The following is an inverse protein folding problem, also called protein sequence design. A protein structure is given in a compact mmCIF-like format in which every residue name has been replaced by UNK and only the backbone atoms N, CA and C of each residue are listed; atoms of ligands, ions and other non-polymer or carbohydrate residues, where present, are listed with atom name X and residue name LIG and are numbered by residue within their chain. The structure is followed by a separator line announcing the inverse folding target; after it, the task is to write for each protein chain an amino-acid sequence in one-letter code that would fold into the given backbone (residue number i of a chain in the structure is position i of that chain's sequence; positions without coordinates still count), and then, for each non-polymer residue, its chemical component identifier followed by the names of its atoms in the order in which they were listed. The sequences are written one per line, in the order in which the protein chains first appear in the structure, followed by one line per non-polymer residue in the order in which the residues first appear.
data_IF_403469373014
#
_entry.id   IF_403469373014
#
_cell.length_a   1.000
_cell.length_b   1.000
_cell.length_c   1.000
_cell.angle_alpha   90.00
_cell.angle_beta   90.00
_cell.angle_gamma   90.00
#
_symmetry.space_group_name_H-M   'P 1'
#
loop_
_entity.id
_entity.type
_entity.pdbx_description
1 polymer ?
#
# COMPACT_ATOMS: atom_id res chain seq x y z
N UNK A 1 24.32 -12.99 8.45
CA UNK A 1 24.04 -12.93 9.90
C UNK A 1 24.30 -11.97 10.48
N UNK A 2 23.91 -10.82 11.33
CA UNK A 2 24.37 -9.64 11.82
C UNK A 2 24.88 -10.26 12.60
N UNK A 3 26.49 -10.43 12.86
CA UNK A 3 27.23 -10.75 13.91
C UNK A 3 28.35 -9.76 14.34
N UNK A 4 27.42 -8.70 15.03
CA UNK A 4 28.46 -7.39 15.48
C UNK A 4 29.45 -7.65 16.56
N UNK A 5 30.40 -6.82 16.19
CA UNK A 5 31.31 -7.11 17.66
C UNK A 5 30.36 -6.46 19.26
N UNK A 6 30.34 -7.42 20.07
CA UNK A 6 29.07 -6.68 21.22
C UNK A 6 30.56 -6.30 22.10
N UNK A 7 31.22 -6.31 22.10
CA UNK A 7 32.51 -5.60 23.41
C UNK A 7 32.47 -4.15 23.31
N UNK A 8 31.99 -4.02 21.90
CA UNK A 8 32.24 -2.68 21.68
C UNK A 8 31.00 -1.71 21.63
N UNK A 9 29.73 -2.91 22.41
CA UNK A 9 28.60 -1.87 22.10
C UNK A 9 28.72 -1.83 23.28
N UNK A 10 28.19 -0.38 23.46
CA UNK A 10 27.15 -0.07 25.18
C UNK A 10 26.16 0.52 25.74
N UNK A 11 25.90 0.13 26.09
CA UNK A 11 24.35 0.74 27.07
C UNK A 11 24.88 1.80 27.62
N UNK A 12 24.54 2.97 27.84
CA UNK A 12 24.04 4.21 28.22
C UNK A 12 23.23 4.16 29.93
N UNK A 13 23.23 4.95 30.98
CA UNK A 13 22.04 4.85 32.00
C UNK A 13 21.00 4.34 31.45
N UNK A 14 20.46 5.63 30.42
CA UNK A 14 18.90 6.03 30.34
C UNK A 14 18.38 4.57 29.06
N UNK A 15 19.42 4.08 28.15
CA UNK A 15 19.16 2.70 27.98
C UNK A 15 18.79 1.73 28.52
N UNK A 16 19.70 1.48 29.48
CA UNK A 16 19.63 0.47 30.89
C UNK A 16 18.10 0.90 31.12
N UNK A 17 17.99 1.74 31.59
CA UNK A 17 16.61 2.11 32.53
C UNK A 17 15.64 2.14 31.50
N UNK A 18 15.55 2.28 30.05
CA UNK A 18 14.33 2.21 28.85
C UNK A 18 14.09 0.77 28.60
N UNK A 19 15.14 0.31 28.31
CA UNK A 19 14.97 -1.21 28.10
C UNK A 19 14.73 -2.37 28.92
N UNK A 20 14.67 -2.18 30.08
CA UNK A 20 15.14 -2.56 31.17
C UNK A 20 13.56 -4.07 31.10
N UNK A 21 12.72 -3.78 30.64
CA UNK A 21 11.97 -4.91 30.16
C UNK A 21 12.44 -5.74 29.42
N UNK A 22 13.43 -5.50 28.17
CA UNK A 22 13.73 -6.76 27.41
C UNK A 22 14.99 -6.85 28.01
N UNK A 23 15.79 -6.85 28.98
CA UNK A 23 17.15 -6.75 29.44
C UNK A 23 16.67 -7.90 30.48
N UNK A 24 15.67 -8.39 31.21
CA UNK A 24 15.13 -9.29 31.69
C UNK A 24 14.31 -10.81 30.78
N UNK A 25 14.24 -10.68 29.69
CA UNK A 25 14.02 -11.47 28.99
C UNK A 25 15.00 -12.02 28.46
N UNK A 26 15.15 -13.63 28.89
CA UNK A 26 16.75 -14.67 28.31
C UNK A 26 17.17 -15.01 26.76
N UNK A 27 15.71 -14.62 26.38
CA UNK A 27 16.15 -14.86 25.07
C UNK A 27 16.34 -13.24 24.27
N UNK A 28 16.45 -12.36 24.64
CA UNK A 28 17.14 -10.60 24.49
C UNK A 28 18.21 -10.60 25.62
N UNK A 29 18.00 -10.62 26.80
CA UNK A 29 19.25 -10.04 27.51
C UNK A 29 20.27 -9.05 27.12
N UNK A 30 21.06 -8.86 27.82
CA UNK A 30 21.93 -7.54 27.29
C UNK A 30 22.53 -7.62 26.19
N UNK A 31 23.11 -9.01 25.84
CA UNK A 31 23.42 -9.28 24.49
C UNK A 31 22.67 -9.09 23.03
N UNK A 32 20.98 -9.67 23.69
CA UNK A 32 20.63 -9.48 22.32
C UNK A 32 20.45 -7.65 22.33
N UNK A 33 20.02 -6.85 23.69
CA UNK A 33 19.52 -5.63 23.31
C UNK A 33 21.05 -4.92 22.75
N UNK A 34 22.42 -5.30 22.66
CA UNK A 34 23.30 -4.65 22.22
C UNK A 34 23.34 -5.09 21.10
N UNK A 35 22.66 -6.04 19.97
CA UNK A 35 22.26 -6.57 18.93
C UNK A 35 21.08 -5.69 17.90
N UNK A 36 20.04 -5.38 19.09
CA UNK A 36 19.44 -4.57 18.77
C UNK A 36 19.99 -2.99 18.82
N UNK A 37 20.48 -2.40 19.23
CA UNK A 37 21.14 -1.14 19.48
C UNK A 37 22.28 -1.02 17.85
N UNK A 38 23.01 -2.02 17.20
CA UNK A 38 23.85 -2.46 16.71
C UNK A 38 23.30 -2.61 15.06
N UNK A 39 21.95 -3.29 14.79
CA UNK A 39 21.47 -3.21 13.59
C UNK A 39 20.91 -2.09 12.92
N UNK A 40 20.83 -2.32 12.09
CA UNK A 40 20.31 -1.52 10.90
C UNK A 40 19.17 -2.05 10.06
N UNK A 41 18.52 -1.19 9.97
CA UNK A 41 16.92 -1.52 9.23
C UNK A 41 16.78 -0.51 8.22
N UNK A 42 16.09 -0.79 6.82
CA UNK A 42 15.77 -0.18 6.11
C UNK A 42 14.20 -0.23 5.60
N UNK A 43 12.78 0.77 6.08
CA UNK A 43 11.97 0.49 5.78
C UNK A 43 11.37 1.10 4.66
N UNK A 44 10.78 0.35 3.92
CA UNK A 44 10.21 1.47 2.34
C UNK A 44 8.94 1.45 2.48
N UNK A 45 8.62 2.89 2.68
CA UNK A 45 7.74 3.42 2.91
C UNK A 45 7.21 3.54 4.25
N UNK A 46 6.39 4.45 4.67
CA UNK A 46 6.06 5.10 6.09
C UNK A 46 4.60 5.28 5.90
N UNK A 47 3.89 4.48 5.15
CA UNK A 47 2.60 4.28 4.83
C UNK A 47 1.83 3.26 5.82
N UNK A 48 0.63 2.84 5.51
CA UNK A 48 -0.19 2.08 6.66
C UNK A 48 0.80 0.89 6.99
N UNK A 49 1.77 -0.03 6.49
CA UNK A 49 2.40 -1.03 7.23
C UNK A 49 3.47 -0.60 8.05
N UNK A 50 4.45 0.41 7.09
CA UNK A 50 5.56 0.98 7.95
C UNK A 50 5.14 2.02 8.92
N UNK A 51 4.47 2.43 9.08
CA UNK A 51 3.91 2.93 10.26
C UNK A 51 3.77 2.43 11.79
N UNK A 52 3.35 1.67 11.49
CA UNK A 52 3.34 0.75 13.41
C UNK A 52 4.52 -0.30 13.50
N UNK A 53 5.40 -0.32 12.82
CA UNK A 53 7.01 -0.86 12.07
C UNK A 53 7.49 -0.55 12.90
N UNK A 54 7.75 1.17 12.00
CA UNK A 54 8.56 2.08 12.71
C UNK A 54 8.56 2.26 13.96
N UNK A 55 7.40 1.94 14.61
CA UNK A 55 7.38 2.96 16.01
C UNK A 55 7.73 1.35 16.80
N UNK A 56 7.56 0.67 16.91
CA UNK A 56 8.02 -0.42 17.35
C UNK A 56 9.21 -0.90 17.33
N UNK A 57 10.11 -0.75 15.84
CA UNK A 57 11.57 -0.44 15.91
C UNK A 57 12.71 0.19 16.57
N UNK A 58 11.66 1.48 16.76
CA UNK A 58 12.66 2.43 17.47
C UNK A 58 12.04 1.95 18.74
N UNK A 59 11.11 2.01 19.25
CA UNK A 59 10.77 1.37 20.69
C UNK A 59 11.82 -0.11 20.96
N UNK A 60 11.93 -0.62 20.51
CA UNK A 60 13.15 -1.59 20.37
C UNK A 60 14.10 -1.24 21.42
N UNK A 61 14.64 -0.19 20.26
CA UNK A 61 16.24 0.29 20.34
C UNK A 61 16.76 -0.47 19.11
N UNK A 62 16.75 -0.52 17.87
CA UNK A 62 16.96 -0.77 16.91
C UNK A 62 17.72 0.48 16.57
N UNK A 63 19.61 0.71 16.32
CA UNK A 63 20.12 1.29 16.54
C UNK A 63 19.97 2.50 15.19
N UNK A 64 20.05 1.60 14.27
CA UNK A 64 20.37 2.53 12.65
C UNK A 64 18.64 2.81 12.00
N UNK A 65 17.68 3.29 11.72
CA UNK A 65 16.43 3.32 10.91
C UNK A 65 16.97 4.01 9.40
N UNK A 66 17.14 3.27 8.45
CA UNK A 66 16.91 4.32 6.97
C UNK A 66 15.11 3.91 6.50
N UNK A 67 14.59 5.07 6.19
CA UNK A 67 13.19 5.21 5.83
C UNK A 67 13.94 5.93 4.27
N UNK A 68 12.79 5.16 3.14
CA UNK A 68 12.31 5.47 2.17
C UNK A 68 11.08 6.10 1.86
N UNK A 69 10.44 7.26 1.43
CA UNK A 69 9.10 7.67 1.33
C UNK A 69 9.41 8.88 0.65
N UNK A 70 8.68 9.03 -0.31
CA UNK A 70 8.81 10.28 -1.05
C UNK A 70 7.38 11.49 -1.34
N UNK A 71 6.58 10.70 -0.39
CA UNK A 71 4.80 11.22 -0.40
C UNK A 71 5.02 12.61 1.05
N UNK A 72 3.86 13.14 0.95
CA UNK A 72 3.36 14.12 1.89
C UNK A 72 2.33 13.35 2.71
N UNK A 73 1.91 13.90 4.41
CA UNK A 73 1.16 13.25 4.77
C UNK A 73 -0.26 13.69 4.34
N UNK A 74 -1.33 12.70 4.50
CA UNK A 74 -2.87 13.45 4.21
C UNK A 74 -3.49 12.76 4.57
N UNK A 75 -4.53 13.71 4.49
CA UNK A 75 -5.57 13.61 5.81
C UNK A 75 -6.36 12.42 6.01
N UNK A 76 -6.70 11.81 4.77
CA UNK A 76 -7.14 10.39 4.39
C UNK A 76 -6.50 9.51 4.92
N UNK A 77 -5.03 9.57 5.14
CA UNK A 77 -4.54 8.51 5.64
C UNK A 77 -4.26 8.37 6.70
N UNK A 78 -4.26 9.13 7.76
CA UNK A 78 -4.38 9.62 9.27
C UNK A 78 -5.13 8.40 10.11
N UNK A 79 -6.30 7.53 9.38
CA UNK A 79 -6.98 6.35 10.07
C UNK A 79 -5.88 5.28 9.71
N UNK A 80 -4.88 5.43 9.28
CA UNK A 80 -4.32 3.77 9.10
C UNK A 80 -2.46 3.95 9.32
N UNK A 81 -2.22 5.48 9.12
CA UNK A 81 -0.46 6.27 9.24
C UNK A 81 -0.43 6.73 10.57
N UNK A 82 -0.27 5.43 11.47
CA UNK A 82 -0.96 6.08 13.10
C UNK A 82 0.91 6.79 13.75
N UNK A 83 1.64 6.61 12.47
CA UNK A 83 3.02 7.64 13.22
C UNK A 83 3.13 8.98 12.54
N UNK A 84 2.70 9.06 12.04
CA UNK A 84 2.14 10.24 11.61
C UNK A 84 0.62 11.13 12.02
N UNK A 85 0.87 12.94 12.44
CA UNK A 85 0.06 13.30 13.15
C UNK A 85 -1.27 14.12 12.32
N UNK A 86 -1.81 14.73 12.52
CA UNK A 86 -2.41 15.84 11.84
C UNK A 86 -2.32 16.87 11.60
N UNK A 87 -1.09 17.74 12.32
CA UNK A 87 0.05 19.16 12.89
C UNK A 87 0.89 18.63 11.38
N UNK A 88 0.78 17.61 10.83
CA UNK A 88 1.93 16.92 9.80
C UNK A 88 1.12 16.88 8.59
N UNK A 89 -0.19 17.12 8.12
CA UNK A 89 -0.73 17.46 6.89
C UNK A 89 -0.07 17.88 6.00
N UNK A 90 -0.06 17.93 5.02
CA UNK A 90 0.58 18.69 3.44
C UNK A 90 2.24 18.69 3.74
N UNK A 91 2.78 18.14 4.51
CA UNK A 91 4.63 17.96 5.13
C UNK A 91 5.14 16.51 4.79
N UNK A 92 6.41 16.18 4.28
CA UNK A 92 6.79 15.33 4.17
C UNK A 92 6.87 14.05 4.85
N UNK A 93 6.23 12.88 4.23
CA UNK A 93 5.98 11.81 5.32
C UNK A 93 7.02 11.26 6.07
N UNK A 94 8.59 11.19 5.47
CA UNK A 94 9.68 10.67 6.20
C UNK A 94 10.46 11.60 7.08
N UNK A 95 9.93 12.84 7.09
CA UNK A 95 9.84 13.96 8.72
C UNK A 95 9.35 13.84 9.58
N UNK A 96 7.93 13.48 9.32
CA UNK A 96 7.23 13.64 10.36
C UNK A 96 7.40 12.08 10.79
N UNK A 97 7.89 10.87 10.49
CA UNK A 97 8.45 9.52 10.87
C UNK A 97 9.53 9.54 11.93
N UNK A 98 10.45 10.58 11.30
CA UNK A 98 11.51 10.41 12.19
C UNK A 98 11.21 11.35 13.45
N UNK A 99 10.65 12.59 13.23
CA UNK A 99 10.14 13.14 14.45
C UNK A 99 9.90 12.22 15.64
N UNK A 100 8.53 11.60 15.13
CA UNK A 100 7.83 10.59 15.71
C UNK A 100 8.59 9.26 16.43
N UNK A 101 9.70 9.01 15.31
CA UNK A 101 11.01 7.81 16.15
C UNK A 101 11.74 8.35 17.26
N UNK A 102 12.16 10.14 17.22
CA UNK A 102 13.40 10.68 18.20
C UNK A 102 12.50 11.02 19.29
N UNK A 103 11.01 10.96 18.96
CA UNK A 103 9.78 11.23 20.25
C UNK A 103 10.34 9.69 21.37
N UNK A 104 9.40 8.86 20.22
CA UNK A 104 9.41 7.16 20.95
C UNK A 104 11.18 6.62 21.97
N UNK A 105 12.24 7.11 21.07
CA UNK A 105 13.70 6.78 21.42
C UNK A 105 14.73 7.44 20.24
N UNK A 106 14.89 8.80 21.40
CA UNK A 106 16.60 9.84 20.97
C UNK A 106 17.51 9.03 20.85
N UNK A 107 17.77 8.10 21.08
CA UNK A 107 18.99 7.30 20.79
C UNK A 107 18.95 6.52 19.46
N UNK A 108 17.97 6.40 19.04
CA UNK A 108 17.76 5.58 17.10
C UNK A 108 18.81 6.88 16.38
N UNK A 109 19.21 6.44 15.07
CA UNK A 109 19.94 6.87 14.02
C UNK A 109 18.93 7.22 13.32
N UNK A 110 18.22 7.84 12.64
CA UNK A 110 17.36 7.76 11.79
C UNK A 110 17.75 8.55 10.14
N UNK A 111 18.22 7.96 9.45
CA UNK A 111 18.95 8.63 8.04
C UNK A 111 17.37 8.19 6.69
N UNK A 112 17.38 9.28 5.83
CA UNK A 112 16.16 9.83 5.48
C UNK A 112 16.35 9.81 3.77
N UNK A 113 15.68 8.82 2.83
CA UNK A 113 15.58 8.90 1.44
C UNK A 113 14.28 9.21 1.19
N UNK A 114 14.58 10.37 0.42
CA UNK A 114 13.22 11.54 -0.27
C UNK A 114 13.22 11.02 -1.57
N UNK A 115 12.93 9.54 -2.02
CA UNK A 115 12.88 9.38 -2.97
C UNK A 115 12.17 8.30 -3.35
N UNK A 116 11.48 8.42 -4.70
CA UNK A 116 11.33 6.93 -5.17
C UNK A 116 12.22 5.59 -5.08
N UNK A 117 11.74 4.83 -4.46
CA UNK A 117 13.07 3.64 -4.90
C UNK A 117 12.88 3.10 -6.23
N UNK A 118 14.15 2.42 -7.25
CA UNK A 118 14.25 2.55 -8.21
C UNK A 118 15.41 1.69 -8.70
N UNK A 119 15.33 1.03 -9.81
CA UNK A 119 16.31 0.26 -10.49
C UNK A 119 18.03 0.94 -10.13
N UNK A 120 17.82 2.16 -10.35
CA UNK A 120 18.98 2.78 -10.15
C UNK A 120 19.65 3.53 -8.95
N UNK A 121 19.44 2.95 -7.66
CA UNK A 121 19.07 3.55 -6.55
C UNK A 121 19.13 2.60 -5.31
N UNK A 122 18.08 1.66 -5.73
CA UNK A 122 17.90 0.58 -4.56
C UNK A 122 18.81 0.22 -4.36
N UNK A 123 20.01 -0.25 -5.14
CA UNK A 123 21.38 -1.57 -4.48
C UNK A 123 22.16 -0.28 -3.77
N UNK A 124 22.32 1.33 -3.58
CA UNK A 124 23.38 2.06 -3.16
C UNK A 124 22.29 2.46 -2.07
N UNK A 125 21.19 2.35 -1.81
CA UNK A 125 20.20 2.70 -0.41
C UNK A 125 20.04 1.44 0.41
N UNK A 126 19.75 0.57 -0.38
CA UNK A 126 20.07 -0.76 0.72
C UNK A 126 21.60 -1.16 1.41
N UNK A 127 22.62 -1.20 0.35
CA UNK A 127 23.57 -1.59 0.70
C UNK A 127 23.98 -1.69 2.26
N UNK A 128 23.93 -0.33 2.88
CA UNK A 128 24.11 -0.23 4.59
C UNK A 128 23.32 -0.96 5.45
N UNK A 129 22.28 -1.30 5.31
CA UNK A 129 21.29 -1.85 6.12
C UNK A 129 21.61 -3.67 6.27
N UNK A 130 20.93 -4.13 7.49
CA UNK A 130 20.86 -5.52 7.24
C UNK A 130 19.60 -6.18 6.96
N UNK A 131 19.06 -5.33 7.78
CA UNK A 131 17.43 -6.04 6.96
C UNK A 131 16.43 -5.18 6.23
N UNK A 132 15.86 -5.14 5.12
CA UNK A 132 15.18 -4.56 4.07
C UNK A 132 13.62 -5.23 4.60
N UNK A 133 12.85 -3.95 4.84
CA UNK A 133 11.52 -4.23 5.32
C UNK A 133 10.20 -3.76 4.10
N UNK A 134 9.34 -4.39 3.55
CA UNK A 134 8.47 -3.87 2.82
C UNK A 134 7.48 -3.55 3.02
N UNK A 135 7.64 -1.86 3.47
CA UNK A 135 6.13 -1.48 3.56
C UNK A 135 4.81 -1.09 2.72
N UNK A 136 5.73 -1.35 1.29
CA UNK A 136 4.46 -0.59 0.70
C UNK A 136 3.51 -1.61 0.20
N UNK A 137 2.49 -0.92 -0.45
CA UNK A 137 1.12 -1.19 -1.39
C UNK A 137 1.34 -1.57 -2.81
N UNK A 138 2.52 -1.20 -3.79
CA UNK A 138 2.50 -1.41 -4.97
C UNK A 138 3.19 -2.89 -5.37
N UNK A 139 2.70 -3.40 -6.44
CA UNK A 139 4.02 -4.70 -7.20
C UNK A 139 5.42 -4.18 -7.61
N UNK A 140 5.26 -3.07 -8.27
CA UNK A 140 6.71 -2.94 -8.69
C UNK A 140 7.56 -2.99 -7.53
N UNK A 141 7.46 -2.05 -6.72
CA UNK A 141 8.37 -1.71 -5.19
C UNK A 141 8.48 -3.06 -4.65
N UNK A 142 7.58 -3.99 -4.47
CA UNK A 142 7.97 -5.42 -4.21
C UNK A 142 8.47 -6.18 -4.90
N UNK A 143 8.97 -6.05 -6.14
CA UNK A 143 9.60 -7.07 -6.89
C UNK A 143 10.91 -6.43 -6.79
N UNK A 144 11.17 -5.27 -7.68
CA UNK A 144 12.45 -4.20 -7.00
C UNK A 144 12.90 -5.21 -6.04
N UNK A 145 12.45 -4.74 -4.46
CA UNK A 145 12.98 -4.95 -3.34
C UNK A 145 13.50 -5.77 -2.90
N UNK A 146 12.78 -7.33 -3.37
CA UNK A 146 12.83 -8.89 -3.28
C UNK A 146 14.18 -8.71 -4.25
N UNK A 147 14.47 -8.15 -5.25
CA UNK A 147 15.26 -8.81 -6.20
C UNK A 147 16.81 -8.45 -5.55
N UNK A 148 17.04 -6.56 -4.92
CA UNK A 148 17.67 -6.06 -4.38
C UNK A 148 18.22 -6.99 -3.56
N UNK A 149 17.57 -7.88 -2.41
CA UNK A 149 17.31 -8.35 -1.12
C UNK A 149 18.24 -9.68 -1.74
N UNK A 150 17.64 -10.51 -3.13
CA UNK A 150 18.18 -11.41 -3.42
C UNK A 150 20.02 -11.14 -3.69
N UNK A 151 20.00 -9.96 -5.06
CA UNK A 151 21.26 -9.74 -5.41
C UNK A 151 22.84 -9.07 -3.96
N UNK A 152 21.67 -8.58 -3.25
CA UNK A 152 22.76 -8.53 -2.05
C UNK A 152 22.33 -9.34 -0.53
N UNK A 153 21.98 -10.34 -0.89
CA UNK A 153 21.74 -11.21 0.06
C UNK A 153 21.66 -11.09 1.42
N UNK A 154 20.33 -10.01 1.91
CA UNK A 154 19.65 -10.21 2.73
C UNK A 154 18.03 -10.31 2.79
N UNK A 155 17.65 -10.43 3.84
CA UNK A 155 16.39 -10.82 4.05
C UNK A 155 15.66 -9.96 4.11
N UNK A 156 14.40 -10.10 3.47
CA UNK A 156 13.25 -9.43 3.07
C UNK A 156 12.18 -9.18 4.11
N UNK A 157 11.61 -8.60 4.80
CA UNK A 157 10.82 -8.96 6.16
C UNK A 157 9.43 -8.51 5.03
N UNK A 158 8.44 -9.54 4.43
CA UNK A 158 7.02 -8.44 3.61
C UNK A 158 6.01 -8.60 4.68
N UNK A 159 5.32 -7.72 4.23
CA UNK A 159 3.95 -7.59 5.04
C UNK A 159 2.89 -7.16 3.41
N UNK A 160 1.89 -7.91 3.41
CA UNK A 160 0.85 -6.79 2.80
C UNK A 160 -0.52 -6.93 3.42
N UNK A 161 -1.54 -6.20 2.90
CA UNK A 161 -3.30 -5.75 3.23
C UNK A 161 -3.94 -5.86 1.74
N UNK A 162 -4.98 -6.40 2.36
CA UNK A 162 -6.20 -5.93 1.40
C UNK A 162 -7.60 -6.30 2.32
N UNK A 163 -8.22 -5.10 1.88
CA UNK A 163 -9.53 -5.26 2.40
C UNK A 163 -9.50 -5.76 3.97
N UNK A 164 -10.00 -7.03 4.21
CA UNK A 164 -9.80 -7.16 6.49
C UNK A 164 -8.46 -8.56 5.82
N UNK A 165 -7.60 -8.70 4.71
CA UNK A 165 -6.68 -9.88 4.95
C UNK A 165 -5.19 -8.94 5.06
N UNK A 166 -4.74 -9.54 5.47
CA UNK A 166 -3.13 -8.94 5.86
C UNK A 166 -2.72 -10.63 5.53
N UNK A 167 -0.78 -10.55 5.29
CA UNK A 167 0.15 -11.58 5.00
C UNK A 167 1.49 -11.21 5.21
N UNK A 168 2.18 -11.91 5.98
CA UNK A 168 2.93 -11.50 6.29
C UNK A 168 4.15 -12.94 6.23
N UNK A 169 5.61 -12.54 5.67
CA UNK A 169 6.40 -14.04 5.71
C UNK A 169 7.86 -13.03 5.71
N UNK A 170 9.09 -14.32 5.94
CA UNK A 170 10.53 -13.71 5.77
C UNK A 170 10.78 -14.45 4.42
N UNK A 171 11.03 -13.09 3.16
CA UNK A 171 12.32 -13.64 2.50
C UNK A 171 13.64 -13.61 2.13
N UNK A 172 14.53 -14.65 1.18
CA UNK A 172 15.81 -14.60 1.74
C UNK A 172 16.62 -14.09 2.70
N UNK A 173 15.70 -14.93 3.35
CA UNK A 173 16.95 -15.56 4.74
C UNK A 173 17.43 -16.74 5.02
N UNK A 174 18.64 -17.01 4.99
CA UNK A 174 19.15 -18.10 5.35
C UNK A 174 19.04 -19.22 4.22
N UNK A 175 19.03 -18.88 2.77
CA UNK A 175 18.93 -19.72 1.92
C UNK A 175 17.40 -19.90 1.46
N UNK A 176 16.64 -19.83 2.58
CA UNK A 176 14.98 -19.43 2.44
C UNK A 176 14.50 -19.26 0.94
N UNK A 177 13.12 -19.57 0.78
CA UNK A 177 12.78 -18.73 -0.35
C UNK A 177 12.72 -17.11 -0.39
N UNK A 178 12.58 -16.75 -1.58
CA UNK A 178 12.37 -14.91 -2.15
C UNK A 178 10.60 -15.01 -2.83
N UNK A 179 10.56 -14.11 -2.61
CA UNK A 179 9.15 -13.14 -3.22
C UNK A 179 8.59 -14.01 -4.51
N UNK A 180 9.64 -14.20 -5.62
CA UNK A 180 9.46 -14.88 -7.05
C UNK A 180 9.31 -16.44 -6.95
N UNK A 181 9.92 -16.95 -5.31
CA UNK A 181 8.51 -18.11 -5.33
C UNK A 181 7.29 -18.75 -5.11
N UNK A 182 7.04 -17.36 -4.35
CA UNK A 182 5.84 -17.27 -4.13
C UNK A 182 4.72 -16.54 -5.05
N UNK A 183 5.36 -15.64 -6.08
CA UNK A 183 4.63 -15.09 -7.16
C UNK A 183 5.39 -14.54 -8.24
N UNK A 184 6.07 -15.68 -9.25
CA UNK A 184 6.82 -15.50 -10.30
C UNK A 184 6.92 -13.84 -11.05
N UNK A 185 5.49 -14.40 -11.77
CA UNK A 185 4.96 -13.59 -12.37
C UNK A 185 4.12 -12.43 -11.62
N UNK A 186 3.95 -10.68 -12.27
CA UNK A 186 3.35 -10.16 -11.86
C UNK A 186 1.59 -9.95 -11.55
N UNK A 187 1.07 -9.73 -11.27
CA UNK A 187 -0.84 -9.91 -11.65
C UNK A 187 -0.85 -9.33 -12.85
N UNK A 188 -2.08 -9.73 -13.69
CA UNK A 188 -2.32 -8.47 -14.46
C UNK A 188 -2.55 -6.86 -14.20
N UNK A 189 -1.95 -5.67 -14.59
CA UNK A 189 -2.62 -4.57 -14.72
C UNK A 189 -4.04 -4.13 -14.20
N UNK A 190 -4.35 -3.63 -13.18
CA UNK A 190 -5.51 -3.46 -12.66
C UNK A 190 -6.61 -4.51 -11.94
N UNK A 191 -6.02 -5.54 -11.85
CA UNK A 191 -6.67 -6.45 -11.50
C UNK A 191 -7.16 -6.52 -10.14
N UNK A 192 -5.87 -6.45 -9.50
CA UNK A 192 -5.94 -6.26 -7.38
C UNK A 192 -5.71 -4.69 -7.24
N UNK A 193 -6.99 -4.29 -7.17
CA UNK A 193 -6.92 -2.64 -6.34
C UNK A 193 -6.18 -2.38 -5.45
N UNK A 194 -5.44 -1.14 -5.19
CA UNK A 194 -4.65 -0.38 -4.39
C UNK A 194 -5.46 -0.10 -3.07
N UNK A 195 -4.97 0.36 -1.62
CA UNK A 195 -5.34 0.55 -0.80
C UNK A 195 -6.02 1.47 -1.02
N UNK A 196 -6.12 2.94 -1.56
CA UNK A 196 -6.78 3.39 -1.79
C UNK A 196 -8.09 3.34 -2.70
N UNK A 197 -8.18 2.00 -3.53
CA UNK A 197 -8.92 2.22 -4.26
C UNK A 197 -10.19 0.89 -3.65
N UNK A 198 -9.38 -0.03 -2.97
CA UNK A 198 -10.48 -1.28 -2.79
C UNK A 198 -10.89 -1.13 -0.92
N UNK A 199 -10.18 0.22 -0.64
CA UNK A 199 -10.21 0.27 0.84
C UNK A 199 -9.40 -0.53 1.68
N UNK A 200 -9.48 -0.21 2.82
CA UNK A 200 -8.38 -1.23 4.10
C UNK A 200 -9.00 -0.25 5.42
N UNK A 201 -9.66 -1.61 6.43
CA UNK A 201 -9.78 -1.52 7.60
C UNK A 201 -8.13 -1.30 8.20
N UNK A 202 -8.13 -0.04 8.60
CA UNK A 202 -6.36 0.57 9.85
C UNK A 202 -5.76 -0.04 10.33
N UNK A 203 -6.17 -1.24 11.21
CA UNK A 203 -6.49 -1.56 12.23
C UNK A 203 -5.27 -2.78 11.70
N UNK A 204 -5.73 -3.36 10.19
CA UNK A 204 -4.85 -4.34 10.00
C UNK A 204 -3.46 -4.26 9.80
N UNK A 205 -3.26 -2.65 9.38
CA UNK A 205 -2.05 -2.24 8.92
C UNK A 205 -1.00 -2.67 10.79
N UNK A 206 -1.75 -2.18 11.72
CA UNK A 206 -1.53 -2.28 12.55
C UNK A 206 -0.43 -3.69 13.26
N UNK A 207 -1.51 -4.99 13.25
CA UNK A 207 -1.34 -5.95 13.13
C UNK A 207 -0.24 -5.95 12.23
N UNK A 208 -0.42 -6.15 11.00
CA UNK A 208 0.69 -6.80 10.36
C UNK A 208 2.02 -6.26 10.49
N UNK A 209 2.12 -4.41 10.70
CA UNK A 209 3.01 -4.24 10.75
C UNK A 209 4.05 -4.72 11.65
N UNK A 210 3.66 -4.80 12.94
CA UNK A 210 3.74 -5.77 14.27
C UNK A 210 4.34 -6.95 14.29
N UNK A 211 3.93 -7.61 13.13
CA UNK A 211 4.38 -8.88 12.95
C UNK A 211 5.56 -9.10 11.93
N UNK A 212 5.79 -7.54 11.37
CA UNK A 212 7.20 -7.48 10.50
C UNK A 212 8.01 -6.96 11.64
N UNK A 213 7.87 -6.49 12.43
CA UNK A 213 8.60 -5.90 13.39
C UNK A 213 8.80 -6.49 14.02
N UNK A 214 8.03 -7.88 14.54
CA UNK A 214 8.26 -8.99 15.62
C UNK A 214 9.42 -10.15 14.75
N UNK A 215 8.92 -10.28 13.51
CA UNK A 215 10.01 -10.84 12.50
C UNK A 215 11.77 -10.48 12.42
N UNK A 216 11.43 -9.41 12.16
CA UNK A 216 12.54 -8.34 11.88
C UNK A 216 14.21 -8.49 13.12
N UNK A 217 12.81 -7.90 14.52
CA UNK A 217 13.21 -8.05 15.91
C UNK A 217 14.06 -9.98 16.00
N UNK A 218 13.53 -10.57 15.82
CA UNK A 218 13.71 -12.04 15.64
C UNK A 218 14.81 -12.93 14.89
N UNK A 219 14.93 -11.72 13.60
CA UNK A 219 16.24 -12.17 12.38
C UNK A 219 17.57 -11.02 13.49
N UNK A 220 17.34 -9.92 14.05
CA UNK A 220 18.11 -9.30 14.57
C UNK A 220 18.58 -10.17 16.13
N UNK A 221 18.04 -10.85 16.88
CA UNK A 221 18.17 -11.54 18.12
C UNK A 221 18.93 -12.86 17.78
N UNK A 222 18.61 -13.55 16.36
CA UNK A 222 18.64 -14.79 15.93
C UNK A 222 17.82 -15.92 17.17
N UNK A 223 16.92 -15.53 17.17
CA UNK A 223 16.65 -16.21 18.25
C UNK A 223 14.96 -16.66 17.71
N UNK A 224 14.21 -17.35 18.13
CA UNK A 224 12.67 -17.96 17.63
C UNK A 224 12.97 -18.67 16.34
N UNK A 225 11.92 -18.99 15.91
CA UNK A 225 11.57 -19.40 14.16
C UNK A 225 10.67 -18.27 13.81
N UNK A 226 11.52 -17.91 12.50
CA UNK A 226 10.86 -16.84 11.43
C UNK A 226 10.27 -17.08 11.04
N UNK A 227 9.30 -16.34 10.31
CA UNK A 227 8.43 -16.87 8.96
C UNK A 227 9.25 -17.13 7.61
N UNK A 228 10.13 -17.06 7.83
CA UNK A 228 10.91 -18.03 6.49
C UNK A 228 10.32 -19.44 6.19
N UNK A 229 10.07 -19.54 4.98
CA UNK A 229 9.15 -21.01 4.26
C UNK A 229 7.98 -20.60 5.17
N UNK A 230 7.30 -19.90 5.53
CA UNK A 230 6.26 -19.77 5.73
C UNK A 230 5.46 -18.46 5.68
N UNK A 231 4.22 -18.39 5.00
CA UNK A 231 3.54 -17.55 4.78
C UNK A 231 2.18 -17.19 5.91
N UNK A 232 2.27 -16.21 6.26
CA UNK A 232 0.78 -15.83 7.40
C UNK A 232 0.33 -15.42 7.08
N UNK A 233 -0.94 -15.65 6.87
CA UNK A 233 -2.43 -15.33 6.15
C UNK A 233 -3.13 -14.94 7.38
N UNK A 234 -3.79 -13.61 7.82
CA UNK A 234 -4.71 -12.99 8.56
C UNK A 234 -5.75 -12.69 8.09
N UNK A 235 -7.44 -13.19 8.72
CA UNK A 235 -7.94 -12.46 8.27
C UNK A 235 -8.81 -11.89 9.91
N UNK A 236 -9.31 -10.56 9.35
CA UNK A 236 -9.58 -9.52 10.52
C UNK A 236 -10.91 -10.18 11.12
N UNK A 237 -11.77 -10.23 9.95
CA UNK A 237 -13.39 -10.68 9.99
C UNK A 237 -13.56 -11.82 10.84
N UNK A 238 -12.86 -13.18 11.07
CA UNK A 238 -12.99 -13.92 11.53
C UNK A 238 -12.01 -14.43 12.26
N UNK A 239 -10.92 -13.43 12.51
CA UNK A 239 -10.07 -13.23 13.56
C UNK A 239 -9.57 -14.50 13.26
N UNK A 240 -8.74 -15.09 12.08
CA UNK A 240 -8.26 -16.52 11.95
C UNK A 240 -6.76 -16.20 11.44
N UNK A 241 -5.62 -16.81 12.28
CA UNK A 241 -4.12 -16.52 11.58
C UNK A 241 -4.25 -17.99 10.87
N UNK A 242 -3.51 -18.15 9.72
CA UNK A 242 -3.00 -19.57 8.95
C UNK A 242 -1.90 -19.57 8.55
N UNK A 243 -0.85 -20.69 8.65
CA UNK A 243 -0.02 -20.80 8.09
C UNK A 243 0.21 -21.41 6.79
N UNK A 244 0.78 -21.09 6.17
CA UNK A 244 1.07 -21.62 4.60
C UNK A 244 2.26 -22.48 4.45
N UNK A 245 2.65 -23.30 4.49
CA UNK A 245 4.37 -23.45 3.79
C UNK A 245 4.58 -23.05 2.54
N UNK A 246 6.02 -22.26 2.73
CA UNK A 246 6.57 -21.75 1.25
C UNK A 246 7.37 -22.32 1.05
N UNK A 247 7.52 -23.14 -0.22
CA UNK A 247 8.66 -23.67 -0.35
C UNK A 247 9.58 -23.28 -1.99
N UNK A 248 10.80 -23.19 -2.05
CA UNK A 248 11.27 -22.43 -3.51
C UNK A 248 10.93 -22.93 -4.97
N UNK A 249 10.60 -22.10 -5.72
CA UNK A 249 9.88 -22.61 -6.65
C UNK A 249 10.83 -23.53 -7.81
N UNK A 250 11.23 -24.74 -8.40
CA UNK A 250 11.83 -24.81 -8.85
C UNK A 250 11.88 -24.62 -10.26
N UNK A 251 11.12 -23.71 -10.66
CA UNK A 251 11.16 -22.72 -12.09
C UNK A 251 11.13 -21.49 -11.86
N UNK A 252 11.47 -20.54 -10.32
CA UNK A 252 11.44 -19.67 -10.64
C UNK A 252 12.42 -18.46 -11.62
N UNK A 253 12.13 -17.35 -12.17
CA UNK A 253 13.42 -16.59 -12.71
C UNK A 253 14.63 -16.59 -12.19
N UNK A 254 15.54 -16.39 -12.37
CA UNK A 254 16.88 -16.05 -12.00
C UNK A 254 16.97 -14.51 -11.79
N UNK A 255 17.79 -14.00 -11.04
CA UNK A 255 17.68 -12.92 -10.67
C UNK A 255 19.07 -12.38 -10.83
N UNK A 256 19.39 -11.91 -11.76
CA UNK A 256 21.39 -11.53 -12.43
C UNK A 256 21.16 -10.19 -12.19
N UNK A 257 20.35 -9.34 -12.41
CA UNK A 257 20.05 -7.82 -12.54
C UNK A 257 18.78 -7.14 -12.21
N UNK A 258 18.91 -6.12 -11.82
CA UNK A 258 17.74 -5.31 -11.62
C UNK A 258 17.19 -4.92 -13.19
N UNK A 259 15.94 -4.61 -12.93
CA UNK A 259 14.91 -4.36 -14.31
C UNK A 259 14.33 -3.10 -14.15
N UNK A 260 13.52 -3.33 -15.27
CA UNK A 260 12.35 -2.06 -15.05
C UNK A 260 11.18 -2.94 -14.99
N UNK A 261 10.86 -2.29 -13.12
CA UNK A 261 9.77 -2.91 -12.75
C UNK A 261 8.58 -2.29 -13.45
N UNK A 262 8.09 -1.25 -13.47
CA UNK A 262 6.96 -0.57 -13.83
C UNK A 262 6.56 -1.19 -15.08
N UNK A 263 7.70 -1.51 -16.05
CA UNK A 263 7.70 -2.01 -17.28
C UNK A 263 6.99 -3.51 -17.27
N UNK A 264 8.24 -4.25 -15.81
CA UNK A 264 7.56 -5.53 -15.86
C UNK A 264 6.13 -6.33 -15.35
N UNK A 265 5.58 -4.85 -14.63
CA UNK A 265 4.19 -4.93 -13.79
C UNK A 265 3.54 -4.47 -15.16
N UNK A 266 3.64 -4.13 -16.49
CA UNK A 266 2.57 -3.88 -17.57
C UNK A 266 1.84 -2.57 -17.13
N UNK A 267 2.75 -1.44 -16.30
CA UNK A 267 1.58 -0.37 -15.83
C UNK A 267 1.63 0.45 -16.79
N UNK A 268 2.79 1.12 -17.53
CA UNK A 268 2.97 2.13 -19.25
C UNK A 268 1.68 1.63 -20.26
N UNK A 269 1.80 0.17 -20.46
CA UNK A 269 0.71 -0.65 -21.30
C UNK A 269 -0.32 -0.65 -20.80
N UNK A 270 -1.02 -0.09 -19.89
CA UNK A 270 -2.40 -0.36 -18.84
C UNK A 270 -2.76 1.02 -18.92
N UNK A 271 -1.78 2.09 -18.87
CA UNK A 271 -2.15 3.49 -18.87
C UNK A 271 -2.34 3.73 -19.75
N UNK A 272 -1.39 3.25 -20.71
CA UNK A 272 -1.58 3.80 -22.96
C UNK A 272 -3.36 3.59 -23.04
N UNK A 273 -3.18 2.16 -23.05
CA UNK A 273 -4.77 1.41 -22.95
C UNK A 273 -5.71 1.79 -22.45
N UNK A 274 -5.92 2.68 -20.91
CA UNK A 274 -6.77 3.54 -20.21
C UNK A 274 -7.17 4.64 -21.16
N UNK A 275 -5.82 5.40 -21.42
CA UNK A 275 -5.88 6.71 -22.03
C UNK A 275 -6.38 6.49 -23.41
N UNK A 276 -6.19 5.88 -23.72
CA UNK A 276 -6.96 5.11 -25.82
C UNK A 276 -8.26 4.94 -25.84
N UNK A 277 -8.69 4.03 -24.39
CA UNK A 277 -10.04 3.95 -24.03
C UNK A 277 -10.91 5.02 -23.70
N UNK A 278 -10.13 5.91 -22.74
CA UNK A 278 -10.77 7.22 -22.18
C UNK A 278 -11.15 8.05 -23.25
N UNK A 279 -9.57 8.61 -24.50
CA UNK A 279 -10.26 9.32 -25.68
C UNK A 279 -11.12 9.05 -26.76
N UNK A 280 -11.45 7.34 -26.23
CA UNK A 280 -12.69 7.18 -27.63
C UNK A 280 -14.02 7.60 -26.61
N UNK A 281 -14.11 7.99 -25.62
CA UNK A 281 -15.19 8.50 -24.30
C UNK A 281 -15.80 9.49 -24.55
N UNK A 282 -16.73 9.99 -25.08
CA UNK A 282 -16.91 11.34 -24.92
C UNK A 282 -16.38 11.92 -23.62
N UNK A 283 -16.53 13.25 -22.88
CA UNK A 283 -16.09 13.18 -21.42
C UNK A 283 -16.81 15.10 -21.33
N UNK A 284 -17.10 15.21 -20.14
CA UNK A 284 -17.59 16.28 -20.16
C UNK A 284 -17.02 16.86 -18.10
N UNK A 285 -17.16 17.77 -18.12
CA UNK A 285 -16.70 18.37 -16.96
C UNK A 285 -18.00 18.22 -15.57
N UNK A 286 -17.47 18.20 -14.30
CA UNK A 286 -18.73 18.49 -13.21
C UNK A 286 -18.81 19.91 -13.76
N UNK A 287 -18.54 21.02 -13.66
CA UNK A 287 -19.34 22.13 -14.33
C UNK A 287 -20.20 22.22 -15.50
N UNK A 288 -19.77 21.81 -16.65
CA UNK A 288 -20.95 21.35 -17.56
C UNK A 288 -21.98 20.67 -16.57
N UNK A 289 -21.75 19.66 -16.28
CA UNK A 289 -22.65 18.57 -15.55
C UNK A 289 -23.89 19.42 -14.34
N UNK A 290 -23.22 20.28 -13.54
CA UNK A 290 -23.91 21.46 -13.10
C UNK A 290 -24.66 22.05 -13.79
N UNK A 291 -24.14 22.64 -14.83
CA UNK A 291 -24.91 23.60 -15.80
C UNK A 291 -26.53 22.84 -16.66
N UNK A 292 -26.22 21.74 -16.49
CA UNK A 292 -27.15 20.81 -17.27
C UNK A 292 -28.35 20.58 -16.51
N UNK A 293 -27.78 19.93 -14.61
CA UNK A 293 -28.26 19.80 -14.08
C UNK A 293 -29.50 21.34 -13.59
N UNK A 294 -28.68 22.42 -13.92
CA UNK A 294 -29.37 23.58 -13.37
C UNK A 294 -30.51 24.20 -13.93
N UNK A 295 -29.99 23.96 -15.67
CA UNK A 295 -30.85 24.35 -16.55
C UNK A 295 -32.57 23.07 -16.28
N UNK A 296 -32.43 22.12 -15.58
CA UNK A 296 -33.98 21.54 -15.39
C UNK A 296 -33.66 20.02 -16.63
N UNK A 297 -32.82 20.61 -17.86
CA UNK A 297 -32.68 19.74 -18.86
C UNK A 297 -33.58 17.64 -17.46
N UNK A 298 -34.26 17.17 -18.62
CA UNK A 298 -34.76 16.18 -18.28
C UNK A 298 -34.37 15.05 -19.25
N UNK A 299 -33.40 15.03 -20.30
CA UNK A 299 -33.18 13.83 -21.64
C UNK A 299 -32.07 13.10 -20.95
N UNK A 300 -31.93 13.57 -19.86
CA UNK A 300 -30.56 12.40 -19.64
C UNK A 300 -30.72 11.87 -18.12
N UNK A 301 -29.86 10.67 -17.73
CA UNK A 301 -29.73 9.69 -17.39
C UNK A 301 -28.30 9.93 -16.28
N UNK A 302 -28.53 10.34 -15.01
CA UNK A 302 -26.95 10.48 -14.24
C UNK A 302 -26.79 9.18 -13.37
N UNK A 303 -26.05 8.33 -14.29
CA UNK A 303 -25.31 6.68 -13.31
C UNK A 303 -23.91 7.46 -12.74
N UNK A 304 -24.50 6.72 -11.41
CA UNK A 304 -23.47 6.14 -10.39
C UNK A 304 -22.80 4.89 -10.41
N UNK A 305 -21.83 4.45 -11.05
CA UNK A 305 -21.15 3.22 -11.16
C UNK A 305 -20.23 2.97 -10.17
N UNK A 306 -20.19 3.40 -8.81
CA UNK A 306 -19.64 3.22 -7.91
C UNK A 306 -20.53 2.10 -6.87
N UNK A 307 -19.78 1.63 -5.82
CA UNK A 307 -20.51 0.51 -4.73
C UNK A 307 -21.23 1.17 -3.73
N UNK A 308 -22.64 0.48 -3.56
CA UNK A 308 -23.79 1.01 -2.69
C UNK A 308 -23.18 2.09 -1.62
N UNK A 309 -21.89 1.38 -0.96
CA UNK A 309 -21.44 2.20 0.52
C UNK A 309 -20.99 3.24 0.09
N UNK A 310 -20.61 3.68 -0.84
CA UNK A 310 -19.48 4.57 -1.61
C UNK A 310 -20.90 5.71 -1.78
N UNK A 311 -22.23 5.30 -2.52
CA UNK A 311 -23.27 6.09 -3.17
C UNK A 311 -23.88 6.46 -1.63
N UNK A 312 -23.80 5.95 -0.45
CA UNK A 312 -24.50 5.90 1.16
C UNK A 312 -23.86 7.20 1.13
N UNK A 313 -22.48 7.56 1.28
CA UNK A 313 -21.63 8.05 1.88
C UNK A 313 -21.95 9.45 0.60
N UNK A 314 -21.94 10.10 0.49
CA UNK A 314 -22.65 11.12 -0.82
C UNK A 314 -22.88 10.53 -2.04
N UNK A 315 -23.79 11.82 -2.62
CA UNK A 315 -23.98 11.48 -4.37
C UNK A 315 -24.22 12.53 -4.70
N UNK A 316 -24.59 12.84 -6.33
CA UNK A 316 -24.17 14.01 -7.40
C UNK A 316 -26.02 13.34 -7.06
N UNK A 317 -26.85 14.85 -6.76
CA UNK A 317 -28.26 15.31 -6.81
C UNK A 317 -28.67 14.45 -8.31
N UNK A 318 -29.83 13.45 -8.40
CA UNK A 318 -30.15 12.96 -9.46
C UNK A 318 -29.77 11.48 -10.15
N UNK A 319 -28.81 11.52 -9.19
CA UNK A 319 -27.89 9.86 -9.85
C UNK A 319 -28.44 9.08 -9.39
N UNK A 320 -28.26 7.34 -10.60
CA UNK A 320 -29.01 7.01 -10.25
C UNK A 320 -28.17 5.32 -9.96
N UNK A 321 -28.22 4.40 -9.01
CA UNK A 321 -26.97 3.67 -8.83
C UNK A 321 -26.83 2.65 -9.50
N UNK A 322 -25.98 2.17 -10.36
CA UNK A 322 -25.26 0.57 -11.12
C UNK A 322 -24.52 0.80 -10.59
N UNK A 323 -24.00 -0.08 -9.57
CA UNK A 323 -22.73 -0.52 -9.16
C UNK A 323 -22.03 -1.04 -10.60
N UNK A 324 -20.92 -0.85 -11.14
CA UNK A 324 -19.47 -1.26 -11.95
C UNK A 324 -20.02 -2.77 -11.79
N UNK A 325 -19.85 -3.59 -10.41
CA UNK A 325 -19.67 -5.04 -10.83
C UNK A 325 -20.94 -5.67 -11.47
N UNK A 326 -22.41 -5.27 -11.18
CA UNK A 326 -23.26 -5.56 -11.66
C UNK A 326 -23.64 -5.31 -13.39
N UNK A 327 -23.06 -3.92 -13.73
CA UNK A 327 -22.50 -3.83 -15.34
C UNK A 327 -21.67 -5.18 -15.96
N UNK A 328 -20.58 -5.32 -15.64
CA UNK A 328 -19.23 -6.52 -15.63
C UNK A 328 -19.82 -7.60 -15.48
N UNK A 329 -21.01 -8.32 -14.43
CA UNK A 329 -21.73 -9.59 -14.77
C UNK A 329 -22.86 -9.29 -15.86
N UNK A 330 -23.19 -8.39 -16.62
CA UNK A 330 -24.29 -7.90 -17.41
C UNK A 330 -25.41 -7.92 -16.90
N UNK A 331 -26.36 -8.21 -15.68
CA UNK A 331 -27.45 -7.83 -15.25
C UNK A 331 -27.73 -6.66 -14.92
N UNK A 332 -26.58 -5.56 -14.80
CA UNK A 332 -26.63 -4.16 -15.11
C UNK A 332 -27.07 -3.19 -16.46
N UNK A 333 -26.36 -4.06 -17.14
CA UNK A 333 -26.61 -3.71 -18.56
C UNK A 333 -27.55 -3.27 -18.55
N UNK A 334 -29.01 -4.34 -18.76
CA UNK A 334 -30.59 -4.41 -18.66
C UNK A 334 -30.79 -3.78 -17.97
N UNK A 335 -30.61 -3.41 -16.74
CA UNK A 335 -31.16 -2.03 -16.07
C UNK A 335 -30.70 -0.56 -16.50
N UNK A 336 -29.57 -0.61 -16.97
CA UNK A 336 -29.08 0.38 -17.53
C UNK A 336 -29.72 1.17 -19.02
N UNK A 337 -30.19 -0.04 -19.82
CA UNK A 337 -30.86 0.15 -21.13
C UNK A 337 -32.57 0.43 -20.50
N UNK A 338 -33.41 0.00 -19.47
CA UNK A 338 -34.42 0.55 -18.92
C UNK A 338 -34.61 2.01 -18.82
N UNK A 339 -33.36 2.27 -17.80
CA UNK A 339 -33.51 3.20 -17.33
C UNK A 339 -33.26 4.74 -18.44
N UNK A 340 -32.11 4.25 -19.42
CA UNK A 340 -31.84 4.91 -20.59
C UNK A 340 -33.43 5.54 -20.86
N UNK A 341 -34.18 5.01 -21.34
CA UNK A 341 -35.87 5.24 -22.20
C UNK A 341 -35.76 6.67 -23.65
N UNK A 342 -34.91 6.09 -23.82
CA UNK A 342 -34.56 6.81 -25.01
C UNK A 342 -33.49 8.37 -25.05
N UNK A 343 -33.10 8.24 -23.85
CA UNK A 343 -32.09 9.84 -22.90
C UNK A 343 -31.01 9.40 -23.47
N UNK A 344 -29.81 10.65 -23.12
CA UNK A 344 -28.29 10.29 -22.85
C UNK A 344 -27.90 10.00 -21.69
N UNK A 345 -26.74 9.08 -21.85
CA UNK A 345 -26.28 8.64 -20.55
C UNK A 345 -24.91 9.37 -19.84
N UNK A 346 -25.10 9.43 -18.92
CA UNK A 346 -23.97 10.12 -18.09
C UNK A 346 -23.68 9.66 -17.31
N UNK A 347 -22.31 8.93 -17.40
CA UNK A 347 -21.99 7.88 -15.65
C UNK A 347 -20.70 8.65 -15.15
N UNK A 348 -20.93 8.63 -13.54
CA UNK A 348 -20.00 9.56 -12.59
C UNK A 348 -19.48 8.03 -11.79
N UNK A 349 -17.85 7.95 -11.73
CA UNK A 349 -17.82 7.44 -10.26
C UNK A 349 -16.81 8.33 -9.18
N UNK A 350 -15.77 7.57 -8.54
CA UNK A 350 -15.45 8.50 -7.71
C UNK A 350 -14.27 9.57 -8.33
N UNK A 351 -13.66 9.17 -9.49
CA UNK A 351 -12.42 9.95 -9.76
C UNK A 351 -12.44 9.95 -11.57
N UNK A 352 -13.11 9.37 -11.88
CA UNK A 352 -13.97 8.73 -13.91
C UNK A 352 -12.77 7.16 -14.37
N UNK A 353 -12.21 7.06 -13.54
CA UNK A 353 -11.72 5.73 -13.93
C UNK A 353 -13.16 4.33 -14.38
N UNK A 354 -13.43 4.11 -13.07
CA UNK A 354 -14.53 3.41 -13.27
C UNK A 354 -15.91 3.30 -14.31
N UNK A 355 -16.26 4.85 -14.21
CA UNK A 355 -17.40 5.02 -15.39
C UNK A 355 -16.63 4.88 -16.65
N UNK A 356 -15.59 5.26 -16.94
CA UNK A 356 -15.06 4.86 -18.27
C UNK A 356 -14.80 3.66 -18.66
N UNK A 357 -14.83 2.92 -17.64
CA UNK A 357 -14.64 1.32 -17.85
C UNK A 357 -16.25 0.48 -18.18
N UNK A 358 -17.20 1.28 -17.53
CA UNK A 358 -18.61 0.81 -17.14
C UNK A 358 -19.16 1.54 -18.61
N UNK A 359 -19.29 2.56 -19.46
CA UNK A 359 -19.12 2.81 -20.72
C UNK A 359 -18.62 2.19 -21.59
N UNK A 360 -17.62 1.59 -21.34
CA UNK A 360 -16.88 0.56 -22.45
C UNK A 360 -17.36 -0.45 -22.30
N UNK A 361 -18.22 -1.34 -21.76
CA UNK A 361 -18.84 -2.23 -21.64
C UNK A 361 -20.11 -2.38 -22.43
N UNK A 362 -20.82 -0.90 -21.83
CA UNK A 362 -22.29 -0.51 -22.38
C UNK A 362 -21.85 -0.08 -23.61
N UNK A 363 -21.37 0.27 -24.14
CA UNK A 363 -20.66 0.51 -25.28
C UNK A 363 -20.84 -1.06 -26.74
N UNK A 364 -20.40 -2.06 -26.09
CA UNK A 364 -20.10 -3.42 -26.51
C UNK A 364 -21.90 -3.49 -26.48
N UNK A 365 -22.47 -3.17 -25.64
CA UNK A 365 -24.48 -3.60 -25.70
C UNK A 365 -25.00 -2.41 -26.48
N UNK A 366 -24.49 -1.67 -27.13
CA UNK A 366 -24.96 -0.52 -28.03
C UNK A 366 -25.31 0.52 -27.33
N UNK A 367 -24.69 0.98 -26.09
CA UNK A 367 -24.97 2.21 -25.43
C UNK A 367 -24.09 3.10 -24.89
N UNK A 368 -24.04 4.25 -25.60
CA UNK A 368 -23.07 5.61 -25.62
C UNK A 368 -23.50 6.12 -24.21
N UNK A 369 -22.49 7.08 -24.23
CA UNK A 369 -22.50 7.80 -22.72
C UNK A 369 -21.38 8.28 -22.63
N UNK A 370 -21.69 9.73 -21.63
CA UNK A 370 -20.13 10.62 -21.10
C UNK A 370 -19.84 10.47 -20.00
N UNK A 371 -19.08 10.27 -20.18
CA UNK A 371 -17.88 10.57 -19.09
C UNK A 371 -17.82 11.59 -18.26
N UNK A 372 -18.27 11.43 -16.69
CA UNK A 372 -17.88 13.03 -15.90
C UNK A 372 -16.54 12.88 -15.33
N UNK A 373 -15.68 13.78 -16.39
CA UNK A 373 -14.04 13.67 -15.58
C UNK A 373 -13.84 14.21 -14.81
N UNK A 374 -13.18 13.37 -13.82
CA UNK A 374 -13.07 14.16 -12.04
C UNK A 374 -14.30 13.08 -11.29
N UNK A 375 -15.03 12.55 -11.55
CA UNK A 375 -16.13 11.93 -10.77
C UNK A 375 -16.52 13.03 -10.10
N UNK A 376 -17.14 12.03 -8.38
CA UNK A 376 -17.81 13.15 -7.69
C UNK A 376 -16.21 13.81 -6.65
N UNK A 377 -15.53 13.38 -6.74
CA UNK A 377 -14.08 14.25 -6.19
C UNK A 377 -13.96 15.45 -6.71
N UNK A 378 -13.90 15.68 -7.95
CA UNK A 378 -14.23 17.25 -8.94
C UNK A 378 -15.27 17.83 -8.67
N UNK A 379 -16.67 16.76 -8.32
CA UNK A 379 -17.86 18.40 -8.36
C UNK A 379 -17.61 18.38 -6.57
N UNK A 380 -17.63 17.79 -5.84
CA UNK A 380 -16.78 18.61 -4.14
C UNK A 380 -15.87 19.31 -4.36
N UNK A 381 -14.82 19.53 -5.16
CA UNK A 381 -13.91 20.38 -5.26
C UNK A 381 -14.65 21.68 -5.74
N UNK A 382 -15.25 21.59 -6.97
CA UNK A 382 -15.44 22.47 -7.78
C UNK A 382 -16.73 23.25 -8.20
N UNK A 383 -17.73 22.38 -7.42
CA UNK A 383 -19.51 22.70 -7.87
C UNK A 383 -20.33 22.44 -6.03
N UNK A 384 -19.56 21.54 -5.38
CA UNK A 384 -20.32 21.26 -4.24
C UNK A 384 -19.52 20.78 -2.62
N UNK A 385 -18.57 21.81 -2.48
CA UNK A 385 -17.50 21.68 -1.41
C UNK A 385 -18.23 20.97 -0.11
N UNK A 386 -19.86 20.71 -0.20
CA UNK A 386 -20.46 20.15 1.17
C UNK A 386 -20.75 18.79 0.85
N UNK A 387 -20.24 18.26 0.06
CA UNK A 387 -19.96 16.69 -0.53
C UNK A 387 -18.69 16.25 0.04
N UNK A 388 -18.75 15.43 0.49
CA UNK A 388 -18.06 15.14 1.16
C UNK A 388 -16.90 14.03 0.35
N UNK A 389 -15.58 14.42 0.64
CA UNK A 389 -14.27 13.60 -0.22
C UNK A 389 -13.92 12.30 0.64
N UNK A 390 -13.61 11.44 0.32
CA UNK A 390 -13.41 9.87 1.04
C UNK A 390 -12.58 9.24 0.51
#
# INVERSE_FOLDING_TARGET
MLNPNLEEIQLNKQEYERYSRHLILPEVGLEGQKRLKAASVLCIGTGGLGSPLLLYLAAAGVGRIGIVDFDVVDHSNLQRQVIHGTSWVGKPKIESAKNRILEINPFCQVDLYETRVSSENAIEIATPYDIIIDGTDNFPTRYLMNDVCVLLNKPNVYGSIFRFEGQATVFNYEGGPNYRDLYPEPPPPGMVPSCAEGGVLGVLCGVVGSIQATEAIKIILGQGTTLSGRLLLYNALDMTFRQLKLRPNPVRPVIEKLIDYEQFCGIPQAKDKEAQDQKKIPEMTVTELKELIDSGAKDFVLLDVRNPNEYQICQIPGSVLVPLPDIEHGAGVAKVKELLNGHRLIAHCKMGGRSAKALGILKEAGIEGINVKGGITAWSQEVDPSVPQY
#
